data_IF_534192236111
#
_entry.id   IF_534192236111
#
_cell.length_a   1.000
_cell.length_b   1.000
_cell.length_c   1.000
_cell.angle_alpha   90.00
_cell.angle_beta   90.00
_cell.angle_gamma   90.00
#
_symmetry.space_group_name_H-M   'P 1'
#
loop_
_entity.id
_entity.type
_entity.pdbx_description
1 polymer ?
#
# COMPACT_ATOMS: atom_id res chain seq x y z
N UNK A 1 -25.28 -22.62 20.43
CA UNK A 1 -26.08 -21.69 19.78
C UNK A 1 -25.46 -20.46 19.30
N UNK A 2 -25.94 -19.81 18.58
CA UNK A 2 -25.31 -18.75 17.41
C UNK A 2 -25.72 -17.61 18.00
N UNK A 3 -25.64 -16.44 17.88
CA UNK A 3 -25.09 -15.31 17.62
C UNK A 3 -24.45 -14.23 17.40
N UNK A 4 -23.28 -14.23 16.52
CA UNK A 4 -23.28 -13.50 15.62
C UNK A 4 -23.81 -11.59 16.26
N UNK A 5 -22.84 -10.98 16.09
CA UNK A 5 -22.63 -9.44 15.99
C UNK A 5 -21.39 -8.89 15.39
N UNK A 6 -21.71 -9.22 13.93
CA UNK A 6 -20.49 -8.51 12.91
C UNK A 6 -21.00 -7.23 12.50
N UNK A 7 -20.62 -6.17 13.38
CA UNK A 7 -21.19 -5.23 12.53
C UNK A 7 -20.62 -4.68 11.82
N UNK A 8 -21.47 -4.41 9.89
CA UNK A 8 -21.31 -4.26 8.98
C UNK A 8 -21.19 -2.82 9.01
N UNK A 9 -20.19 -1.93 9.61
CA UNK A 9 -19.88 -0.45 9.17
C UNK A 9 -19.41 0.09 7.96
N UNK A 10 -20.30 -0.92 6.60
CA UNK A 10 -20.35 -0.55 5.27
C UNK A 10 -21.20 0.89 4.69
N UNK A 11 -21.54 1.70 5.56
CA UNK A 11 -22.32 2.61 5.31
C UNK A 11 -21.47 4.41 5.32
N UNK A 12 -20.96 3.91 4.14
CA UNK A 12 -20.50 6.00 3.57
C UNK A 12 -19.10 5.79 2.88
N UNK A 13 -18.98 6.48 1.72
CA UNK A 13 -18.23 6.10 0.63
C UNK A 13 -18.09 5.29 -0.58
N UNK A 14 -18.46 5.46 -1.51
CA UNK A 14 -17.97 4.85 -3.20
C UNK A 14 -18.89 3.87 -3.71
N UNK A 15 -20.26 4.14 -4.74
CA UNK A 15 -20.89 3.43 -5.12
C UNK A 15 -20.46 3.37 -6.94
N UNK A 16 -19.60 2.32 -6.99
CA UNK A 16 -19.88 2.51 -8.71
C UNK A 16 -17.98 2.20 -9.30
N UNK A 17 -17.27 1.09 -9.12
CA UNK A 17 -16.51 0.97 -10.70
C UNK A 17 -17.02 1.15 -11.94
N UNK A 18 -16.18 1.61 -13.07
CA UNK A 18 -16.90 1.41 -14.39
C UNK A 18 -16.57 0.21 -14.83
N UNK A 19 -17.37 -0.78 -14.64
CA UNK A 19 -17.13 -2.80 -14.78
C UNK A 19 -16.70 -2.67 -16.00
N UNK A 20 -17.43 -2.27 -17.24
CA UNK A 20 -17.38 -2.08 -18.64
C UNK A 20 -15.74 -1.86 -18.78
N UNK A 21 -15.50 -0.29 -18.71
CA UNK A 21 -13.63 -0.30 -18.67
C UNK A 21 -13.18 -1.06 -17.98
N UNK A 22 -13.62 -1.68 -16.83
CA UNK A 22 -12.15 -2.34 -16.22
C UNK A 22 -12.36 -3.75 -17.12
N UNK A 23 -13.21 -4.50 -17.40
CA UNK A 23 -13.13 -5.69 -18.45
C UNK A 23 -12.61 -5.34 -19.38
N UNK A 24 -12.85 -4.16 -20.01
CA UNK A 24 -12.00 -3.91 -21.61
C UNK A 24 -10.27 -4.11 -21.27
N UNK A 25 -10.16 -3.23 -19.96
CA UNK A 25 -8.55 -3.43 -19.64
C UNK A 25 -8.30 -4.85 -19.56
N UNK A 26 -9.15 -5.35 -18.59
CA UNK A 26 -8.48 -6.95 -18.59
C UNK A 26 -8.30 -7.57 -19.97
N UNK A 27 -9.03 -7.33 -20.82
CA UNK A 27 -9.12 -7.97 -22.46
C UNK A 27 -7.82 -7.46 -22.58
N UNK A 28 -7.47 -6.52 -22.80
CA UNK A 28 -6.33 -5.52 -23.65
C UNK A 28 -5.00 -6.07 -23.03
N UNK A 29 -5.48 -6.57 -21.46
CA UNK A 29 -3.98 -6.99 -21.25
C UNK A 29 -3.53 -8.45 -21.13
N UNK A 30 -4.99 -9.43 -21.04
CA UNK A 30 -4.84 -10.77 -21.14
C UNK A 30 -4.43 -11.41 -22.58
N UNK A 31 -4.88 -9.75 -23.24
CA UNK A 31 -4.81 -10.59 -25.23
C UNK A 31 -3.32 -10.25 -24.88
N UNK A 32 -2.67 -9.45 -24.48
CA UNK A 32 -0.73 -9.04 -24.95
C UNK A 32 -0.21 -10.34 -24.16
N UNK A 33 -0.78 -10.36 -22.53
CA UNK A 33 0.03 -11.75 -21.79
C UNK A 33 -1.16 -12.50 -21.48
N UNK A 34 -1.36 -13.57 -21.79
CA UNK A 34 -2.23 -14.55 -21.63
C UNK A 34 -2.15 -15.46 -20.40
N UNK A 35 -1.07 -15.50 -19.87
CA UNK A 35 -0.06 -15.78 -18.81
C UNK A 35 -0.16 -14.95 -17.37
N UNK A 36 -1.31 -13.41 -18.06
CA UNK A 36 -1.37 -12.64 -17.33
C UNK A 36 0.03 -12.33 -16.15
N UNK A 37 -0.10 -12.15 -14.86
CA UNK A 37 1.50 -11.74 -14.51
C UNK A 37 2.70 -12.89 -14.29
N UNK A 38 2.15 -14.14 -14.81
CA UNK A 38 3.12 -15.44 -15.54
C UNK A 38 3.73 -14.77 -16.48
N UNK A 39 3.17 -14.56 -17.49
CA UNK A 39 3.30 -14.47 -19.03
C UNK A 39 5.14 -14.07 -19.06
N UNK A 40 5.47 -14.41 -19.60
CA UNK A 40 7.46 -14.53 -19.94
C UNK A 40 7.47 -13.31 -20.18
N UNK A 41 6.76 -12.51 -21.05
CA UNK A 41 7.35 -11.37 -21.41
C UNK A 41 7.38 -10.33 -20.42
N UNK A 42 6.41 -10.78 -18.86
CA UNK A 42 6.89 -9.52 -17.74
C UNK A 42 7.92 -10.06 -16.81
N UNK A 43 8.51 -11.13 -17.35
CA UNK A 43 9.53 -11.32 -16.16
C UNK A 43 10.41 -10.29 -16.00
N UNK A 44 11.04 -9.81 -16.72
CA UNK A 44 11.94 -8.31 -16.38
C UNK A 44 11.39 -7.44 -15.06
N UNK A 45 9.68 -7.63 -15.47
CA UNK A 45 8.90 -6.49 -14.59
C UNK A 45 9.29 -7.39 -13.34
N UNK A 46 8.76 -8.74 -13.34
CA UNK A 46 8.78 -9.08 -12.58
C UNK A 46 10.21 -9.28 -11.02
N UNK A 47 11.41 -9.26 -12.36
CA UNK A 47 12.83 -9.61 -11.32
C UNK A 47 12.87 -8.14 -10.70
N UNK A 48 12.60 -7.13 -11.34
CA UNK A 48 12.55 -5.56 -10.91
C UNK A 48 11.67 -5.25 -9.76
N UNK A 49 11.02 -6.12 -8.88
CA UNK A 49 10.12 -5.82 -8.58
C UNK A 49 9.97 -7.36 -7.46
N UNK A 50 10.88 -6.92 -6.77
CA UNK A 50 11.07 -8.26 -5.34
C UNK A 50 10.20 -8.07 -4.43
N UNK A 51 8.97 -8.07 -4.59
CA UNK A 51 7.77 -8.04 -3.60
C UNK A 51 7.83 -9.06 -2.37
N UNK A 52 7.80 -10.23 -3.38
CA UNK A 52 7.96 -11.43 -2.17
C UNK A 52 9.10 -11.23 -1.04
N UNK A 53 9.99 -11.29 -1.36
CA UNK A 53 11.13 -11.18 -0.80
C UNK A 53 11.41 -9.94 0.18
N UNK A 54 10.88 -8.72 -0.26
CA UNK A 54 10.96 -7.44 0.78
C UNK A 54 9.78 -7.94 1.64
N UNK A 55 8.55 -8.66 1.74
CA UNK A 55 7.29 -8.61 2.37
C UNK A 55 7.90 -9.70 2.92
N UNK A 56 8.48 -11.12 3.00
CA UNK A 56 9.21 -11.81 3.53
C UNK A 56 10.01 -11.15 4.59
N UNK A 57 10.65 -10.44 4.53
CA UNK A 57 11.35 -9.72 5.51
C UNK A 57 10.85 -9.23 6.38
N UNK A 58 9.69 -7.77 6.16
CA UNK A 58 9.08 -7.50 6.48
C UNK A 58 8.30 -8.34 7.26
N UNK A 59 8.07 -9.48 7.70
CA UNK A 59 7.21 -10.00 8.65
C UNK A 59 8.30 -10.90 9.67
N UNK A 60 9.64 -11.18 8.75
CA UNK A 60 10.06 -11.74 9.59
C UNK A 60 10.93 -10.85 10.66
N UNK A 61 10.82 -9.41 10.28
CA UNK A 61 11.52 -8.38 11.39
C UNK A 61 10.51 -7.52 11.82
N UNK A 62 9.50 -7.40 11.90
CA UNK A 62 8.38 -6.33 12.07
C UNK A 62 6.97 -7.43 12.89
N UNK A 63 7.45 -8.32 13.72
CA UNK A 63 6.84 -9.00 14.70
C UNK A 63 6.60 -8.19 15.88
N UNK A 64 5.28 -8.71 16.76
CA UNK A 64 5.04 -8.17 17.83
C UNK A 64 6.15 -8.13 19.10
N UNK A 65 6.80 -9.11 19.15
CA UNK A 65 8.20 -8.76 19.99
C UNK A 65 9.18 -7.71 19.76
N UNK A 66 9.45 -7.76 18.34
CA UNK A 66 10.70 -6.85 17.73
C UNK A 66 10.04 -5.34 18.07
N UNK A 67 9.15 -4.86 17.94
CA UNK A 67 8.46 -3.47 18.38
C UNK A 67 9.12 -3.37 19.93
N UNK A 68 9.43 -4.29 21.08
CA UNK A 68 9.78 -3.77 22.56
C UNK A 68 11.53 -3.34 22.16
N UNK A 69 11.84 -2.85 20.81
CA UNK A 69 13.51 -2.75 20.36
C UNK A 69 13.20 -1.84 19.16
N UNK A 70 13.38 -0.20 19.95
CA UNK A 70 12.62 0.79 18.87
C UNK A 70 13.83 0.96 17.89
N UNK A 71 14.52 1.35 18.10
CA UNK A 71 16.13 1.31 17.33
C UNK A 71 16.37 0.40 16.32
N UNK A 72 16.47 -0.90 16.54
CA UNK A 72 15.83 -2.21 15.83
C UNK A 72 14.62 -2.01 14.41
N UNK A 73 13.74 -1.78 15.00
CA UNK A 73 12.23 -1.22 14.42
C UNK A 73 12.96 -0.27 13.22
N UNK A 74 13.27 0.99 14.00
CA UNK A 74 13.36 1.67 12.88
C UNK A 74 14.75 1.47 11.75
N UNK A 75 15.49 0.77 12.14
CA UNK A 75 16.73 0.44 11.12
C UNK A 75 15.64 -0.40 9.99
N UNK A 76 14.63 -1.40 10.71
CA UNK A 76 13.93 -2.32 9.85
C UNK A 76 12.97 -1.30 8.99
N UNK A 77 12.19 -0.23 9.62
CA UNK A 77 11.57 0.19 8.31
C UNK A 77 12.38 1.05 7.39
N UNK A 78 13.57 1.73 7.25
CA UNK A 78 14.64 2.24 6.61
C UNK A 78 15.31 1.40 5.73
N UNK A 79 15.05 -0.15 6.07
CA UNK A 79 15.60 -0.81 5.56
C UNK A 79 14.82 -1.41 4.67
N UNK A 80 13.22 -1.40 4.76
CA UNK A 80 12.42 -1.45 3.83
C UNK A 80 12.07 -0.42 2.38
N UNK A 81 11.89 0.53 3.03
CA UNK A 81 12.13 1.91 2.58
C UNK A 81 13.08 1.97 1.43
N UNK A 82 14.12 1.58 1.64
CA UNK A 82 15.41 1.80 1.03
C UNK A 82 15.16 0.47 -0.57
N UNK A 83 14.76 -0.19 -0.33
CA UNK A 83 15.15 -1.70 -0.75
C UNK A 83 14.28 -1.42 -1.71
N UNK A 84 12.74 -1.00 -1.49
CA UNK A 84 11.47 -0.74 -2.03
C UNK A 84 12.06 -0.42 -3.69
N UNK A 85 11.45 -0.77 -4.83
CA UNK A 85 12.37 -0.72 -5.71
C UNK A 85 10.67 0.26 -6.81
N UNK A 86 9.88 0.55 -5.61
CA UNK A 86 8.36 1.58 -6.11
C UNK A 86 8.55 3.05 -5.18
N UNK A 87 9.35 2.80 -4.45
CA UNK A 87 9.51 4.10 -3.64
C UNK A 87 10.70 5.14 -4.17
N UNK A 88 10.38 6.25 -5.02
CA UNK A 88 11.69 6.91 -5.20
C UNK A 88 12.79 6.99 -4.27
N UNK A 89 13.88 6.76 -5.38
CA UNK A 89 15.20 7.66 -4.85
C UNK A 89 15.72 8.50 -4.11
N UNK A 90 14.73 9.65 -4.98
CA UNK A 90 14.95 10.72 -3.94
C UNK A 90 14.05 11.03 -2.57
N UNK A 91 13.23 9.79 -1.70
CA UNK A 91 11.86 9.73 -0.85
C UNK A 91 13.14 8.88 -0.34
N UNK A 92 14.38 7.84 -0.64
CA UNK A 92 14.49 6.94 0.39
C UNK A 92 15.84 7.73 1.62
N UNK A 93 16.54 8.45 1.00
CA UNK A 93 17.51 9.56 1.59
C UNK A 93 16.89 10.04 2.63
N UNK A 94 15.78 11.05 1.71
CA UNK A 94 14.92 12.29 3.13
C UNK A 94 14.15 11.00 4.26
N UNK A 95 13.70 9.60 3.75
CA UNK A 95 13.27 9.05 4.90
C UNK A 95 14.16 8.39 6.12
N UNK A 96 15.41 8.04 5.16
CA UNK A 96 16.61 7.48 6.51
C UNK A 96 17.38 8.71 7.02
N UNK A 97 17.47 9.93 6.70
CA UNK A 97 17.49 11.39 7.30
C UNK A 97 16.50 11.24 8.18
N UNK A 98 15.60 11.56 8.01
CA UNK A 98 14.43 11.52 9.26
C UNK A 98 14.75 10.56 9.83
N UNK A 99 14.41 9.35 10.53
CA UNK A 99 14.93 8.13 11.12
C UNK A 99 16.15 8.55 11.79
N UNK A 100 17.04 9.15 11.36
CA UNK A 100 18.41 9.00 11.50
C UNK A 100 18.27 10.25 12.58
N UNK A 101 17.51 11.81 12.52
CA UNK A 101 17.79 12.46 13.04
C UNK A 101 16.71 12.18 14.69
N UNK A 102 15.83 11.02 14.47
CA UNK A 102 15.01 11.04 15.97
C UNK A 102 15.40 10.77 17.08
N UNK A 103 15.33 11.06 17.98
CA UNK A 103 15.75 10.33 19.32
C UNK A 103 15.66 9.65 20.03
N UNK A 104 15.92 8.97 21.05
CA UNK A 104 15.14 7.76 21.39
C UNK A 104 13.96 7.84 21.42
N UNK A 105 13.05 9.29 22.21
CA UNK A 105 11.82 9.14 23.13
C UNK A 105 11.06 9.10 21.30
N UNK A 106 11.33 9.76 20.47
CA UNK A 106 11.07 10.03 18.97
C UNK A 106 10.78 8.39 18.16
N UNK A 107 12.03 7.43 18.23
CA UNK A 107 11.94 6.14 17.93
C UNK A 107 11.11 5.25 18.44
N UNK A 108 10.88 5.12 19.72
CA UNK A 108 10.04 4.93 20.42
C UNK A 108 8.78 5.30 20.17
N UNK A 109 8.35 6.36 19.65
CA UNK A 109 7.14 7.11 19.16
C UNK A 109 6.36 6.49 18.10
N UNK A 110 7.66 6.20 16.73
CA UNK A 110 7.73 6.05 15.50
C UNK A 110 7.45 4.40 15.56
N UNK A 111 8.31 3.65 16.31
CA UNK A 111 7.98 1.91 16.42
C UNK A 111 6.59 1.69 17.15
N UNK A 112 6.10 2.43 18.29
CA UNK A 112 4.52 2.29 18.51
C UNK A 112 3.33 2.59 17.47
N UNK A 113 3.79 3.89 16.52
CA UNK A 113 2.54 4.31 15.68
C UNK A 113 2.85 3.15 14.43
N UNK A 114 3.81 2.45 14.08
CA UNK A 114 3.81 1.61 12.95
C UNK A 114 3.41 0.47 14.10
N UNK A 115 3.48 -0.30 14.95
CA UNK A 115 2.82 -1.46 15.75
C UNK A 115 1.68 -1.30 15.57
N UNK A 116 0.95 0.14 15.81
CA UNK A 116 -0.53 0.23 15.87
C UNK A 116 -1.23 0.36 14.20
N UNK A 117 0.00 0.77 13.44
CA UNK A 117 -0.25 0.85 11.61
C UNK A 117 -0.71 -0.85 11.51
N UNK A 118 0.21 -1.45 11.81
CA UNK A 118 0.65 -3.08 11.43
C UNK A 118 -0.58 -4.04 11.71
N UNK A 119 -0.85 -4.00 13.45
CA UNK A 119 -1.68 -4.76 14.39
C UNK A 119 -2.91 -4.20 14.96
N UNK A 120 -3.90 -5.04 14.88
CA UNK A 120 -4.74 -5.02 15.96
C UNK A 120 -5.85 -3.56 15.08
N UNK A 121 -6.70 -3.20 15.76
CA UNK A 121 -8.09 -1.75 15.81
C UNK A 121 -7.47 -0.85 15.47
N UNK A 122 -6.58 -0.51 15.79
CA UNK A 122 -5.97 1.28 16.18
C UNK A 122 -5.20 1.64 14.96
N UNK A 123 -5.13 0.75 13.60
CA UNK A 123 -4.62 1.13 12.44
C UNK A 123 -4.84 2.77 11.45
N UNK A 124 -5.80 3.48 12.26
CA UNK A 124 -6.34 4.66 11.47
C UNK A 124 -5.46 5.53 13.09
N UNK A 125 -5.12 5.39 14.15
CA UNK A 125 -4.45 6.41 14.75
C UNK A 125 -2.74 6.13 14.31
N UNK A 126 -2.75 4.35 13.96
CA UNK A 126 -1.01 4.67 13.83
C UNK A 126 -0.90 5.19 12.33
N UNK A 127 -1.75 5.83 11.41
CA UNK A 127 -1.73 6.48 9.89
C UNK A 127 -1.57 7.37 10.24
N UNK A 128 -2.37 8.31 11.27
CA UNK A 128 -1.94 9.54 11.68
C UNK A 128 -0.77 10.04 12.61
N UNK A 129 -0.53 8.72 13.29
CA UNK A 129 0.56 9.24 13.82
C UNK A 129 1.96 9.35 13.34
N UNK A 130 2.15 8.32 12.50
CA UNK A 130 3.22 8.42 11.27
C UNK A 130 2.93 9.21 10.49
N UNK A 131 1.70 9.97 10.09
CA UNK A 131 1.44 11.29 9.29
C UNK A 131 2.19 12.46 9.97
N UNK A 132 1.71 12.52 11.52
CA UNK A 132 2.09 13.75 11.95
C UNK A 132 3.25 13.89 11.61
N UNK A 133 4.19 12.62 12.37
CA UNK A 133 6.01 12.86 12.37
C UNK A 133 6.44 12.93 10.79
N UNK A 134 6.05 12.56 9.68
CA UNK A 134 6.78 12.51 8.71
C UNK A 134 6.58 14.10 7.95
N UNK A 135 4.68 14.46 8.76
CA UNK A 135 4.29 16.05 7.94
C UNK A 135 4.80 17.52 8.22
N UNK A 136 5.76 16.81 9.85
CA UNK A 136 6.77 18.04 10.38
C UNK A 136 8.25 18.10 9.71
N UNK A 137 8.58 17.00 9.33
CA UNK A 137 9.74 17.07 8.26
C UNK A 137 9.35 17.08 6.87
N UNK A 138 8.35 17.67 6.57
CA UNK A 138 8.29 17.97 5.59
C UNK A 138 8.26 16.61 4.10
N UNK A 139 8.36 15.32 4.54
CA UNK A 139 8.51 14.24 3.77
C UNK A 139 7.25 13.28 4.01
N UNK A 140 5.78 13.54 4.38
CA UNK A 140 4.43 12.87 4.47
C UNK A 140 4.52 12.66 2.72
N UNK A 141 4.84 11.59 2.39
CA UNK A 141 4.43 11.61 0.81
C UNK A 141 3.72 9.91 0.50
N UNK A 142 2.37 10.09 -0.13
CA UNK A 142 2.33 8.28 -0.24
C UNK A 142 2.93 7.49 -0.45
N UNK A 143 4.17 7.33 -1.37
CA UNK A 143 5.01 6.24 -1.34
C UNK A 143 5.87 5.60 -0.08
N UNK A 144 6.16 6.84 0.34
CA UNK A 144 6.66 7.00 1.85
C UNK A 144 5.82 6.08 2.82
N UNK A 145 4.66 6.55 3.22
CA UNK A 145 3.88 5.94 4.32
C UNK A 145 3.27 4.87 4.09
N UNK A 146 2.72 4.30 2.60
CA UNK A 146 2.15 3.35 2.29
C UNK A 146 3.41 2.02 1.94
N UNK A 147 4.55 2.26 2.30
CA UNK A 147 5.83 1.28 1.93
C UNK A 147 5.68 0.25 2.91
N UNK A 148 5.93 0.00 3.98
CA UNK A 148 5.96 -0.45 4.76
C UNK A 148 4.62 -1.03 4.99
N UNK A 149 3.51 -0.62 5.37
CA UNK A 149 2.24 -1.69 5.64
C UNK A 149 2.09 -2.64 4.42
N UNK A 150 2.55 -1.98 3.17
CA UNK A 150 2.35 -2.98 1.95
C UNK A 150 3.04 -4.14 1.71
N UNK A 151 4.30 -3.71 1.98
CA UNK A 151 5.57 -5.07 2.07
C UNK A 151 5.45 -5.87 3.45
N UNK A 152 4.51 -5.49 4.63
CA UNK A 152 4.05 -6.41 5.25
C UNK A 152 3.43 -7.18 5.21
N UNK A 153 1.70 -6.59 4.74
CA UNK A 153 0.60 -7.59 4.07
C UNK A 153 0.34 -6.68 2.55
N UNK A 154 0.80 -7.45 1.55
CA UNK A 154 0.86 -7.26 0.13
C UNK A 154 -0.63 -7.24 -0.02
N UNK A 155 -1.42 -8.38 0.55
CA UNK A 155 -2.79 -8.56 -0.38
C UNK A 155 -3.48 -7.95 0.53
N UNK A 156 -3.76 -7.04 1.51
CA UNK A 156 -4.48 -6.15 2.51
C UNK A 156 -4.35 -4.88 2.45
N UNK A 157 -2.48 -4.12 2.26
CA UNK A 157 -2.58 -2.78 2.61
C UNK A 157 -2.16 -3.33 0.96
N UNK A 158 -2.21 -1.63 0.55
CA UNK A 158 -2.05 -0.92 -1.16
C UNK A 158 -1.05 0.09 -0.40
N UNK A 159 0.35 -0.36 -1.93
CA UNK A 159 1.71 0.65 -2.07
C UNK A 159 0.36 1.64 -2.80
N UNK A 160 0.73 3.26 -2.45
CA UNK A 160 -0.02 4.08 -3.24
C UNK A 160 1.27 5.11 -3.98
N UNK A 161 0.71 4.86 -5.22
CA UNK A 161 1.58 5.54 -6.22
C UNK A 161 0.76 6.69 -6.78
N UNK A 162 1.14 8.13 -6.73
CA UNK A 162 0.28 9.39 -6.82
C UNK A 162 0.03 9.30 -7.88
N UNK A 163 0.68 8.98 -9.50
CA UNK A 163 0.12 8.80 -10.64
C UNK A 163 -0.41 8.03 -11.40
N UNK A 164 -0.07 6.76 -10.58
CA UNK A 164 -0.96 5.50 -11.07
C UNK A 164 -2.29 5.86 -9.98
N UNK A 165 -2.63 6.21 -8.86
CA UNK A 165 -3.85 6.33 -8.55
C UNK A 165 -4.76 7.13 -8.79
N UNK A 166 -4.51 8.19 -9.16
CA UNK A 166 -5.20 9.23 -9.74
C UNK A 166 -5.40 8.78 -11.18
N UNK A 167 -4.80 8.55 -11.97
CA UNK A 167 -5.07 7.39 -13.67
C UNK A 167 -6.48 6.68 -13.49
N UNK A 168 -6.09 5.55 -12.59
CA UNK A 168 -7.15 4.58 -12.28
C UNK A 168 -8.54 5.14 -11.31
N UNK A 169 -8.36 6.10 -10.83
CA UNK A 169 -9.58 6.18 -10.26
C UNK A 169 -10.33 7.24 -11.31
N UNK A 170 -9.94 7.65 -12.04
CA UNK A 170 -10.44 8.79 -13.52
C UNK A 170 -11.17 7.71 -14.43
N UNK A 171 -10.01 6.81 -14.81
CA UNK A 171 -10.33 6.05 -15.95
C UNK A 171 -11.55 4.79 -15.29
N UNK A 172 -11.41 4.73 -14.21
CA UNK A 172 -12.92 4.26 -13.68
C UNK A 172 -14.29 5.09 -12.61
N UNK A 173 -13.74 5.55 -13.56
CA UNK A 173 -14.84 7.07 -13.23
C UNK A 173 -15.40 6.60 -11.99
N UNK A 174 -14.61 6.76 -10.94
CA UNK A 174 -15.16 6.61 -9.32
C UNK A 174 -15.52 8.04 -8.75
N UNK A 175 -16.67 8.68 -8.70
CA UNK A 175 -16.77 9.99 -8.64
C UNK A 175 -16.55 10.42 -7.03
N UNK A 176 -16.95 9.76 -6.19
CA UNK A 176 -16.56 9.71 -4.69
C UNK A 176 -15.12 9.46 -3.89
N UNK A 177 -13.95 9.18 -4.71
CA UNK A 177 -12.86 8.93 -4.68
C UNK A 177 -11.92 10.34 -4.81
N UNK A 178 -11.65 11.39 -4.52
CA UNK A 178 -10.67 12.55 -4.72
C UNK A 178 -9.09 12.37 -4.26
N UNK A 179 -8.24 12.07 -5.37
CA UNK A 179 -7.17 12.61 -4.59
C UNK A 179 -6.42 13.25 -4.18
N UNK A 180 -5.67 13.72 -3.22
CA UNK A 180 -5.12 14.54 -2.64
C UNK A 180 -3.78 14.19 -1.96
N UNK A 181 -2.53 15.42 -2.47
CA UNK A 181 -1.57 15.15 -2.30
C UNK A 181 -1.16 15.18 -1.06
N UNK A 182 -1.33 15.41 0.27
CA UNK A 182 -1.26 15.20 1.76
C UNK A 182 -2.33 14.08 1.92
N UNK A 183 -1.71 13.08 2.52
CA UNK A 183 -1.97 11.17 2.51
C UNK A 183 -3.17 11.66 3.44
N UNK A 184 -4.14 11.03 3.45
CA UNK A 184 -5.09 10.60 4.74
C UNK A 184 -5.85 9.32 5.17
N UNK A 185 -6.50 9.16 6.20
CA UNK A 185 -7.07 7.55 6.49
C UNK A 185 -8.35 7.97 5.15
N UNK A 186 -8.91 8.58 5.43
CA UNK A 186 -10.23 8.57 4.68
C UNK A 186 -10.19 7.89 2.86
N UNK A 187 -8.85 8.80 2.22
CA UNK A 187 -8.78 8.55 1.33
C UNK A 187 -7.90 7.24 1.01
N UNK A 188 -6.98 6.74 1.70
CA UNK A 188 -6.45 5.63 1.59
C UNK A 188 -7.39 4.27 1.89
N UNK A 189 -8.20 4.28 3.23
CA UNK A 189 -9.89 3.49 2.63
C UNK A 189 -10.58 3.51 1.73
N UNK A 190 -10.69 4.43 1.07
CA UNK A 190 -11.81 4.40 -0.25
C UNK A 190 -10.52 3.45 -1.21
N UNK A 191 -9.39 4.07 -1.34
CA UNK A 191 -8.50 3.15 -2.60
C UNK A 191 -8.58 2.19 -2.16
N UNK A 192 -8.53 1.40 -0.53
CA UNK A 192 -8.28 0.13 -0.55
C UNK A 192 -9.64 -0.39 -0.81
N UNK A 193 -10.99 0.12 -0.62
CA UNK A 193 -12.19 -0.05 -1.22
C UNK A 193 -12.34 -0.44 -2.49
N UNK A 194 -12.15 0.31 -3.07
CA UNK A 194 -11.73 0.51 -5.07
C UNK A 194 -10.92 -0.72 -5.31
N UNK A 195 -9.51 -0.77 -4.81
CA UNK A 195 -8.75 -1.62 -5.34
C UNK A 195 -9.11 -3.69 -4.87
N UNK A 196 -10.13 -3.52 -3.97
CA UNK A 196 -10.83 -4.44 -3.61
C UNK A 196 -12.47 -5.05 -4.29
N UNK A 197 -12.80 -4.12 -5.05
CA UNK A 197 -13.88 -4.08 -6.30
C UNK A 197 -13.47 -4.46 -7.24
N UNK A 198 -11.85 -4.00 -7.70
CA UNK A 198 -11.45 -4.30 -8.53
C UNK A 198 -10.75 -6.08 -8.79
N UNK A 199 -10.14 -6.43 -7.53
CA UNK A 199 -10.01 -7.44 -7.28
C UNK A 199 -11.11 -8.77 -7.85
N UNK A 200 -12.40 -8.45 -7.08
CA UNK A 200 -13.12 -8.95 -7.25
C UNK A 200 -13.77 -9.67 -8.61
N UNK A 201 -13.41 -8.44 -9.62
CA UNK A 201 -14.12 -7.96 -11.02
C UNK A 201 -13.34 -8.44 -11.85
N UNK A 202 -11.70 -8.97 -11.43
CA UNK A 202 -11.02 -9.90 -12.44
C UNK A 202 -10.25 -10.96 -12.46
N UNK A 203 -9.99 -11.62 -13.44
CA UNK A 203 -8.89 -12.85 -13.45
C UNK A 203 -7.99 -12.82 -12.20
N UNK A 204 -8.23 -14.00 -11.52
CA UNK A 204 -7.07 -14.08 -10.14
C UNK A 204 -5.66 -13.63 -10.95
N UNK A 205 -5.64 -14.28 -12.12
CA UNK A 205 -4.09 -14.30 -12.84
C UNK A 205 -3.34 -12.69 -12.17
N UNK A 206 -4.22 -11.67 -12.42
CA UNK A 206 -4.06 -10.26 -12.42
C UNK A 206 -4.00 -9.61 -10.77
N UNK A 207 -4.38 -10.54 -10.19
CA UNK A 207 -4.43 -10.01 -8.51
C UNK A 207 -4.02 -10.64 -7.60
N UNK A 208 -2.46 -11.21 -7.50
CA UNK A 208 -1.89 -11.54 -6.59
C UNK A 208 -1.09 -10.99 -5.23
N UNK A 209 -1.66 -9.50 -5.65
CA UNK A 209 -1.31 -8.47 -4.77
C UNK A 209 -2.00 -7.15 -5.09
N UNK A 210 -2.23 -6.09 -4.45
CA UNK A 210 -2.58 -4.82 -4.61
C UNK A 210 -1.61 -4.19 -5.91
N UNK A 211 -0.40 -4.40 -5.55
CA UNK A 211 0.64 -3.75 -6.55
C UNK A 211 1.04 -4.14 -7.87
N UNK A 212 0.64 -5.63 -8.08
CA UNK A 212 0.01 -6.29 -9.12
C UNK A 212 -1.38 -5.63 -9.77
N UNK A 213 -2.52 -5.44 -8.99
CA UNK A 213 -3.62 -5.27 -9.54
C UNK A 213 -3.58 -3.84 -10.14
N UNK A 214 -3.05 -2.87 -9.61
CA UNK A 214 -2.47 -1.72 -9.64
C UNK A 214 -1.53 -1.46 -10.95
N UNK A 215 -0.66 -2.37 -11.31
CA UNK A 215 -0.07 -2.40 -12.47
C UNK A 215 -0.09 -3.14 -13.55
N UNK A 216 -1.59 -3.79 -13.32
CA UNK A 216 -2.38 -4.38 -14.78
C UNK A 216 -3.07 -3.17 -15.30
N UNK A 217 -3.61 -2.34 -14.28
CA UNK A 217 -5.04 -1.02 -14.78
C UNK A 217 -3.71 -0.07 -15.11
N UNK A 218 -2.55 0.31 -14.63
CA UNK A 218 -1.62 1.28 -15.14
C UNK A 218 -0.97 0.83 -16.56
N UNK A 219 -0.43 -0.56 -16.90
CA UNK A 219 -0.53 -0.95 -18.06
C UNK A 219 -1.10 -0.87 -19.27
N UNK A 220 -2.77 -0.84 -18.94
CA UNK A 220 -3.82 -1.55 -19.82
C UNK A 220 -4.85 0.29 -20.10
N UNK A 221 -4.23 1.54 -19.32
CA UNK A 221 -4.67 2.52 -19.35
C UNK A 221 -3.54 3.92 -19.70
#
# INVERSE_FOLDING_TARGET
MIESSSGNDYNGVGSGVNIEKLRQAEADFLARYPGGFADPGLAPIRKKHNVERLSEFARANLTRTHFNRPEQVCETLVRIVSRSSMVSVFEKPRFRDFVRSLNNREKEQLAFAFEKRLFGRARRAGFEEVLGMLAHHKIAKWPVISAVPYYFAPARDAFVKPTTAKRIITFLEVDNLQYKPMPSWEFYRGYLQLLGQVKQAVNPSLSPNYAALSGFLMTSI
#
